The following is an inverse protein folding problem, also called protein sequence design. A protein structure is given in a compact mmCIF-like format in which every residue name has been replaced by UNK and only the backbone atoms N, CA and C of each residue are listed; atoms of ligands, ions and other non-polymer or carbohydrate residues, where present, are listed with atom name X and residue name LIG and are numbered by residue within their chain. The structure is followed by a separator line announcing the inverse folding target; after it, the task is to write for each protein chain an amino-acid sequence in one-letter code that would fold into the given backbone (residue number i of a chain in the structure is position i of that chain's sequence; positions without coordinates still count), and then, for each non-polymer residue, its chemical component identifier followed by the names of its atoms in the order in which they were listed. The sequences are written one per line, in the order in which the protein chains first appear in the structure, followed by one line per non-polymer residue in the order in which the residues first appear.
data_IF_401987191122
#
_entry.id   IF_401987191122
#
_cell.length_a   1.000
_cell.length_b   1.000
_cell.length_c   1.000
_cell.angle_alpha   90.00
_cell.angle_beta   90.00
_cell.angle_gamma   90.00
#
_symmetry.space_group_name_H-M   'P 1'
#
loop_
_entity.id
_entity.type
_entity.pdbx_description
1 polymer ?
#
# COMPACT_ATOMS: atom_id res chain seq x y z
N UNK A 1 5.05 23.58 -6.85
CA UNK A 1 4.99 22.91 -8.20
C UNK A 1 4.22 21.87 -7.14
N UNK A 2 3.11 21.96 -8.42
CA UNK A 2 1.90 20.90 -8.24
C UNK A 2 2.64 19.34 -8.06
N UNK A 3 1.85 18.51 -7.44
CA UNK A 3 2.26 17.64 -7.02
C UNK A 3 2.41 16.38 -8.34
N UNK A 4 3.65 15.88 -8.76
CA UNK A 4 3.51 15.11 -9.69
C UNK A 4 3.56 13.60 -9.55
N UNK A 5 3.24 13.17 -8.41
CA UNK A 5 2.91 12.11 -7.57
C UNK A 5 1.96 11.95 -6.48
N UNK A 6 0.75 11.90 -6.64
CA UNK A 6 -0.43 11.74 -5.79
C UNK A 6 -0.77 9.95 -4.63
N UNK A 7 -0.32 9.82 -3.77
CA UNK A 7 -1.22 8.83 -3.43
C UNK A 7 -2.24 9.05 -1.60
N UNK A 8 -3.82 8.04 -2.71
CA UNK A 8 -4.39 8.30 -1.79
C UNK A 8 -4.11 6.95 -0.66
N UNK A 9 -4.46 6.86 0.39
CA UNK A 9 -4.15 5.55 0.98
C UNK A 9 -3.87 5.58 2.53
N UNK A 10 -2.95 4.46 3.10
CA UNK A 10 -3.05 4.46 4.41
C UNK A 10 -1.97 5.01 4.99
N UNK A 11 -2.25 5.62 6.75
CA UNK A 11 -1.25 5.65 7.59
C UNK A 11 -1.92 4.90 8.76
N UNK A 12 -0.56 4.58 9.15
CA UNK A 12 -0.26 3.19 10.61
C UNK A 12 0.76 3.87 11.22
N UNK A 13 0.44 3.44 12.61
CA UNK A 13 1.57 3.81 13.41
C UNK A 13 1.78 2.37 13.96
N UNK A 14 3.01 2.19 14.12
CA UNK A 14 3.55 0.57 13.82
C UNK A 14 4.22 0.53 15.47
N UNK A 15 3.69 -0.55 16.43
CA UNK A 15 3.77 -1.01 17.62
C UNK A 15 4.37 -1.52 17.87
N UNK A 16 5.96 -1.52 17.51
CA UNK A 16 6.70 -2.88 17.96
C UNK A 16 7.42 -3.17 18.85
N UNK A 17 7.14 -5.01 19.46
CA UNK A 17 7.45 -5.46 20.67
C UNK A 17 8.16 -6.88 19.73
N UNK A 18 9.47 -6.79 20.49
CA UNK A 18 10.36 -7.66 20.18
C UNK A 18 10.79 -8.80 21.26
N UNK A 19 10.23 -9.90 20.70
CA UNK A 19 10.06 -10.96 22.16
C UNK A 19 11.10 -12.49 21.81
N UNK A 20 11.31 -12.86 23.05
CA UNK A 20 12.05 -14.31 22.62
C UNK A 20 10.96 -15.68 21.18
N UNK A 21 9.99 -15.21 22.26
CA UNK A 21 8.98 -16.04 21.20
C UNK A 21 7.32 -15.18 20.81
N UNK A 22 6.63 -15.67 20.54
CA UNK A 22 5.12 -15.42 20.00
C UNK A 22 4.29 -15.87 21.27
N UNK A 23 3.76 -14.71 22.02
CA UNK A 23 2.85 -15.55 22.92
C UNK A 23 2.14 -16.49 22.49
N UNK A 24 1.50 -16.94 23.66
CA UNK A 24 -0.15 -18.49 23.24
C UNK A 24 -1.36 -17.65 23.71
N UNK A 25 -2.46 -17.55 23.43
CA UNK A 25 -3.51 -17.67 24.43
C UNK A 25 -3.69 -17.90 25.89
N UNK A 26 -3.76 -16.55 26.48
CA UNK A 26 -3.36 -16.12 28.06
C UNK A 26 -2.50 -15.93 28.74
N UNK A 27 -1.16 -16.45 27.79
CA UNK A 27 0.27 -15.71 28.30
C UNK A 27 0.58 -14.16 28.41
N UNK A 28 1.21 -13.89 29.28
CA UNK A 28 2.01 -12.73 29.83
C UNK A 28 3.40 -12.97 29.23
N UNK A 29 4.24 -12.11 28.55
CA UNK A 29 5.86 -12.69 28.77
C UNK A 29 6.28 -10.97 28.48
N UNK A 30 7.68 -10.92 28.62
CA UNK A 30 8.27 -9.81 28.89
C UNK A 30 8.86 -9.89 27.29
N UNK A 31 8.87 -9.10 26.16
CA UNK A 31 10.33 -8.12 25.61
C UNK A 31 11.31 -7.70 25.86
N UNK A 32 12.59 -7.86 24.76
CA UNK A 32 14.10 -7.29 24.74
C UNK A 32 13.56 -5.63 24.02
N UNK A 33 12.55 -5.57 23.34
CA UNK A 33 12.92 -4.27 22.80
C UNK A 33 11.43 -3.68 22.59
N UNK A 34 10.99 -2.78 22.39
CA UNK A 34 10.03 -1.79 21.86
C UNK A 34 10.23 -0.51 21.18
N UNK A 35 9.95 -0.19 20.36
CA UNK A 35 9.93 0.54 18.87
C UNK A 35 8.50 1.42 18.62
N UNK A 36 8.82 2.14 18.04
CA UNK A 36 7.24 3.25 17.45
C UNK A 36 8.12 3.09 15.97
N UNK A 37 7.18 2.88 14.89
CA UNK A 37 7.43 3.20 13.56
C UNK A 37 6.17 3.63 12.35
N UNK A 38 6.61 4.46 11.55
CA UNK A 38 5.28 5.02 10.85
C UNK A 38 5.43 3.97 9.30
N UNK A 39 4.18 3.07 9.23
CA UNK A 39 3.96 2.25 8.14
C UNK A 39 2.90 2.63 7.25
N UNK A 40 2.11 1.81 7.01
CA UNK A 40 1.08 2.42 6.37
C UNK A 40 1.32 1.98 4.75
N UNK A 41 0.92 1.35 4.40
CA UNK A 41 1.23 0.95 2.39
C UNK A 41 1.02 2.01 1.44
N UNK A 42 0.22 3.15 1.90
CA UNK A 42 -0.01 4.46 1.03
C UNK A 42 1.12 5.22 1.48
N UNK A 43 1.37 5.44 2.92
CA UNK A 43 2.46 6.24 3.46
C UNK A 43 3.82 5.85 3.00
N UNK A 44 4.04 4.53 2.96
CA UNK A 44 5.28 3.85 2.47
C UNK A 44 5.95 4.08 1.25
N UNK A 45 4.82 4.17 0.21
CA UNK A 45 4.75 4.07 -0.87
C UNK A 45 5.06 5.81 -1.29
N UNK A 46 4.26 6.43 -0.80
CA UNK A 46 4.83 8.17 -0.81
C UNK A 46 6.20 8.32 -0.10
N UNK A 47 6.59 8.01 0.72
CA UNK A 47 7.84 8.05 1.35
C UNK A 47 9.02 7.87 0.41
N UNK A 48 8.90 6.61 -0.29
CA UNK A 48 9.32 6.03 -0.81
C UNK A 48 10.11 6.64 -2.55
N UNK A 49 8.76 7.51 -2.71
CA UNK A 49 8.59 8.15 -4.13
C UNK A 49 9.49 9.26 -4.15
N UNK A 50 9.27 10.27 -2.82
CA UNK A 50 9.88 11.58 -2.12
C UNK A 50 11.19 11.46 -1.67
N UNK A 51 11.43 10.76 -1.52
CA UNK A 51 12.99 9.77 -0.96
C UNK A 51 13.91 10.04 -2.36
N UNK A 52 13.13 9.38 -3.72
CA UNK A 52 13.54 9.27 -4.92
C UNK A 52 13.64 10.39 -5.89
N UNK A 53 13.36 11.65 -4.99
CA UNK A 53 13.00 12.93 -5.35
C UNK A 53 11.58 14.00 -6.45
N UNK A 54 10.87 12.60 -6.36
CA UNK A 54 9.73 12.65 -6.91
C UNK A 54 8.71 13.77 -5.56
N UNK A 55 8.25 15.06 -6.24
CA UNK A 55 7.19 15.96 -5.99
C UNK A 55 5.96 15.04 -5.53
N UNK A 56 5.43 14.31 -4.03
CA UNK A 56 4.51 14.25 -3.97
C UNK A 56 3.64 14.43 -2.79
N UNK A 57 2.02 14.38 -3.05
CA UNK A 57 1.51 14.42 -2.10
C UNK A 57 0.81 13.65 -1.51
N UNK A 58 0.35 13.65 -0.04
CA UNK A 58 -0.47 12.45 0.60
C UNK A 58 -1.84 12.89 0.43
N UNK A 59 -2.68 12.15 0.57
CA UNK A 59 -4.42 12.39 0.61
C UNK A 59 -4.89 11.22 1.50
N UNK A 60 -4.65 11.21 3.16
CA UNK A 60 -4.98 10.13 3.84
C UNK A 60 -5.81 11.14 4.99
N UNK A 61 -6.16 10.42 6.03
CA UNK A 61 -6.47 10.89 7.01
C UNK A 61 -6.13 10.11 8.31
N UNK A 62 -5.56 10.92 9.30
CA UNK A 62 -5.34 10.44 11.15
C UNK A 62 -6.22 10.94 11.94
N UNK A 63 -5.95 10.42 13.11
CA UNK A 63 -6.74 10.96 14.17
C UNK A 63 -6.21 12.08 14.44
N UNK A 64 -6.96 12.89 15.24
CA UNK A 64 -6.34 14.18 16.58
C UNK A 64 -6.03 13.86 17.51
N UNK A 65 -4.87 12.99 17.51
CA UNK A 65 -3.74 12.29 18.57
C UNK A 65 -2.51 12.83 18.53
N UNK A 66 -1.71 12.35 19.21
CA UNK A 66 -0.24 12.57 19.32
C UNK A 66 0.52 11.49 17.74
N UNK A 67 -0.47 10.18 17.90
CA UNK A 67 0.27 9.51 16.49
C UNK A 67 0.28 10.25 15.69
N UNK A 68 -1.30 11.13 15.04
CA UNK A 68 -1.56 11.91 13.59
C UNK A 68 -0.77 13.12 13.56
N UNK A 69 -0.29 13.66 14.60
CA UNK A 69 0.14 15.12 14.43
C UNK A 69 1.68 14.06 13.96
N UNK A 70 2.47 13.62 15.28
CA UNK A 70 4.18 12.82 14.39
C UNK A 70 3.83 12.34 13.21
N UNK A 71 2.62 11.92 12.66
CA UNK A 71 2.53 10.86 11.34
C UNK A 71 2.95 12.29 10.03
N UNK A 72 2.30 14.03 10.77
CA UNK A 72 2.08 15.19 9.79
C UNK A 72 3.71 15.23 9.30
N UNK A 73 4.34 15.26 10.95
CA UNK A 73 5.86 15.83 10.71
C UNK A 73 6.64 15.04 10.48
N UNK A 74 6.54 13.64 10.09
CA UNK A 74 6.75 12.72 9.40
C UNK A 74 6.98 13.22 7.73
N UNK A 75 5.75 12.74 7.22
CA UNK A 75 5.82 13.31 6.09
C UNK A 75 6.44 15.05 5.06
N UNK A 76 6.45 15.80 6.21
CA UNK A 76 7.54 16.70 6.79
C UNK A 76 8.63 16.78 6.09
N UNK A 77 9.39 16.08 6.89
CA UNK A 77 10.74 15.63 7.14
C UNK A 77 10.50 14.50 6.13
N UNK A 78 10.10 13.73 5.33
CA UNK A 78 10.42 13.34 4.03
C UNK A 78 9.73 14.19 2.49
N UNK A 79 9.66 15.65 2.90
CA UNK A 79 9.46 16.23 2.01
C UNK A 79 7.64 16.20 1.06
N UNK A 80 7.20 15.31 1.65
CA UNK A 80 5.97 14.90 1.12
C UNK A 80 4.83 16.02 1.52
N UNK A 81 4.13 16.80 0.56
CA UNK A 81 3.15 17.52 0.37
C UNK A 81 1.91 16.88 1.90
N UNK A 82 1.51 17.70 2.53
CA UNK A 82 0.69 17.35 3.62
C UNK A 82 -0.39 17.99 3.63
N UNK A 83 -0.84 18.76 2.07
CA UNK A 83 -2.24 19.69 2.36
C UNK A 83 -3.49 19.39 2.44
N UNK A 84 -3.76 17.85 1.84
CA UNK A 84 -4.71 16.72 2.03
C UNK A 84 -4.59 16.36 2.66
N UNK A 85 -4.03 16.05 4.02
CA UNK A 85 -3.90 15.06 4.97
C UNK A 85 -4.50 15.74 6.06
N UNK A 86 -5.46 15.17 5.91
CA UNK A 86 -6.81 15.19 7.05
C UNK A 86 -6.91 14.66 9.10
N UNK A 87 -7.22 15.40 9.34
CA UNK A 87 -7.22 14.96 10.75
C UNK A 87 -8.73 14.73 11.33
N UNK A 88 -9.34 13.80 11.97
CA UNK A 88 -10.58 13.42 12.92
C UNK A 88 -10.37 13.43 14.17
N UNK A 89 -11.09 13.51 15.38
CA UNK A 89 -11.64 13.37 16.87
C UNK A 89 -12.85 11.98 16.70
N UNK A 90 -13.10 11.45 15.49
CA UNK A 90 -13.94 10.12 15.48
C UNK A 90 -12.89 9.04 15.85
N UNK A 91 -12.32 9.10 15.17
CA UNK A 91 -11.04 7.39 15.80
C UNK A 91 -9.83 7.95 15.79
N UNK A 92 -9.11 7.01 16.56
CA UNK A 92 -7.22 7.35 16.88
C UNK A 92 -6.68 7.17 14.93
N UNK A 93 -5.83 7.40 15.11
CA UNK A 93 -4.67 7.07 13.55
C UNK A 93 -4.80 5.66 13.93
N UNK A 94 -4.40 5.48 12.85
CA UNK A 94 -4.43 3.46 11.96
C UNK A 94 -3.19 3.16 13.07
N UNK A 95 -2.90 2.01 13.47
CA UNK A 95 -2.18 1.33 14.01
C UNK A 95 -1.72 -0.57 13.94
N UNK A 96 -0.78 -0.77 14.01
CA UNK A 96 -0.29 -2.19 13.31
C UNK A 96 0.63 -2.66 14.74
N UNK A 97 -0.16 -3.18 15.72
CA UNK A 97 0.58 -4.22 16.64
C UNK A 97 1.01 -4.97 16.61
N UNK A 98 2.44 -4.88 16.76
CA UNK A 98 3.19 -5.83 15.76
C UNK A 98 4.18 -6.72 17.20
N UNK A 99 4.10 -7.84 17.15
CA UNK A 99 4.86 -8.39 17.63
C UNK A 99 5.95 -9.45 17.00
N UNK A 100 7.03 -9.65 17.13
CA UNK A 100 8.27 -10.00 16.19
C UNK A 100 9.07 -10.98 16.93
N UNK A 101 9.52 -12.08 16.82
CA UNK A 101 10.14 -13.11 17.77
C UNK A 101 11.84 -12.98 16.76
N UNK A 102 12.64 -13.59 17.76
CA UNK A 102 14.07 -13.58 17.39
C UNK A 102 14.37 -14.44 15.80
N UNK A 103 13.23 -15.35 15.41
CA UNK A 103 13.48 -16.14 14.41
C UNK A 103 12.88 -15.21 13.25
N UNK A 104 12.09 -14.10 13.41
CA UNK A 104 11.26 -13.06 12.35
C UNK A 104 9.71 -13.59 12.47
N UNK A 105 9.67 -14.08 12.60
CA UNK A 105 7.91 -14.50 12.90
C UNK A 105 7.34 -13.84 13.62
N UNK A 106 6.04 -13.11 13.08
CA UNK A 106 5.44 -12.03 13.52
C UNK A 106 4.08 -12.65 13.77
N UNK A 107 3.11 -11.67 14.90
CA UNK A 107 1.90 -11.63 14.84
C UNK A 107 1.64 -9.98 15.07
N UNK A 108 0.56 -9.62 13.48
CA UNK A 108 0.12 -8.72 13.59
C UNK A 108 -1.47 -8.30 13.92
N UNK A 109 -2.05 -7.29 14.71
CA UNK A 109 -3.16 -7.07 14.69
C UNK A 109 -3.20 -4.97 14.39
N UNK A 110 -4.25 -5.63 13.18
CA UNK A 110 -4.59 -3.97 12.58
C UNK A 110 -5.50 -3.22 13.22
N UNK A 111 -5.62 -1.86 13.33
CA UNK A 111 -6.51 -1.00 13.84
C UNK A 111 -6.66 0.33 12.61
N UNK A 112 -7.60 -0.40 11.54
CA UNK A 112 -7.47 0.92 10.22
C UNK A 112 -7.93 2.62 11.02
N UNK A 113 -8.83 2.70 12.10
CA UNK A 113 -8.89 3.77 12.79
C UNK A 113 -9.43 4.90 11.61
N UNK A 114 -8.98 6.27 11.91
CA UNK A 114 -8.80 7.28 11.07
C UNK A 114 -8.76 6.76 9.40
N UNK A 115 -8.03 5.96 9.41
CA UNK A 115 -7.72 5.13 7.48
C UNK A 115 -9.31 4.99 6.95
N UNK A 116 -9.98 4.66 7.35
CA UNK A 116 -11.36 3.93 7.50
C UNK A 116 -12.35 5.58 7.43
N UNK A 117 -11.99 6.33 7.70
CA UNK A 117 -13.15 7.75 7.51
C UNK A 117 -12.84 8.77 6.68
N UNK A 118 -11.52 8.62 5.79
CA UNK A 118 -11.09 9.40 4.53
C UNK A 118 -12.20 8.73 3.55
N UNK A 119 -12.87 9.88 2.96
CA UNK A 119 -14.29 10.05 2.07
C UNK A 119 -14.02 10.53 0.95
N UNK A 120 -14.80 10.73 0.15
CA UNK A 120 -14.99 11.39 -1.06
C UNK A 120 -15.01 13.00 -1.00
N UNK A 121 -15.32 13.83 0.15
CA UNK A 121 -15.57 14.96 0.57
C UNK A 121 -13.89 15.36 0.72
N UNK A 122 -13.52 14.73 1.50
CA UNK A 122 -11.61 14.85 1.47
C UNK A 122 -11.44 14.66 0.75
N UNK A 123 -11.66 14.13 -0.50
CA UNK A 123 -10.97 13.69 -1.70
C UNK A 123 -11.14 14.91 -2.52
N UNK A 124 -12.47 15.30 -2.30
CA UNK A 124 -12.87 16.66 -3.42
C UNK A 124 -11.74 17.80 -3.07
N UNK A 125 -11.03 18.01 -1.96
CA UNK A 125 -10.09 18.74 -1.91
C UNK A 125 -9.00 18.97 -2.80
N UNK A 126 -8.69 17.80 -2.91
CA UNK A 126 -7.37 17.19 -3.70
C UNK A 126 -7.75 17.27 -5.44
N UNK A 127 -8.94 17.25 -5.71
CA UNK A 127 -9.03 17.34 -7.10
C UNK A 127 -8.19 18.17 -7.71
N UNK A 128 -7.84 19.29 -7.82
CA UNK A 128 -7.74 20.36 -8.86
C UNK A 128 -5.89 19.60 -8.66
N UNK A 129 -5.32 18.93 -7.90
CA UNK A 129 -3.97 18.21 -7.41
C UNK A 129 -3.80 16.81 -8.41
N UNK A 130 -5.20 16.38 -8.05
CA UNK A 130 -5.15 15.26 -8.77
C UNK A 130 -4.80 15.00 -10.30
N UNK A 131 -5.96 16.53 -10.92
CA UNK A 131 -5.58 16.67 -12.29
C UNK A 131 -3.98 17.10 -12.55
N UNK A 132 -3.65 17.91 -12.25
CA UNK A 132 -2.26 17.75 -12.57
C UNK A 132 -1.42 17.40 -12.04
N UNK A 133 -2.01 16.37 -11.34
CA UNK A 133 -0.42 14.89 -11.21
C UNK A 133 -0.43 14.41 -12.55
N UNK A 134 1.19 13.38 -12.40
CA UNK A 134 1.55 12.22 -13.67
C UNK A 134 0.98 10.95 -13.08
N UNK A 135 1.06 10.49 -12.04
CA UNK A 135 0.65 8.76 -11.41
C UNK A 135 -0.13 9.12 -10.45
N UNK A 136 -1.35 8.59 -10.17
CA UNK A 136 -2.07 8.73 -8.97
C UNK A 136 -1.56 7.15 -8.46
N UNK A 137 -1.31 6.92 -7.15
CA UNK A 137 -0.96 5.16 -6.67
C UNK A 137 -2.28 5.31 -5.60
N UNK A 138 -2.89 3.85 -5.36
CA UNK A 138 -3.97 3.23 -4.31
C UNK A 138 -3.89 1.71 -4.07
N UNK A 139 -4.02 2.09 -2.40
CA UNK A 139 -3.88 0.54 -2.12
C UNK A 139 -5.74 0.19 -1.55
N UNK A 140 -5.54 -0.44 -0.39
CA UNK A 140 -6.67 -1.72 0.33
C UNK A 140 -6.86 -1.44 1.33
N UNK A 141 -6.09 -0.34 2.31
CA UNK A 141 -6.48 0.07 3.94
C UNK A 141 -6.77 0.98 3.83
N UNK A 142 -7.76 1.64 2.67
CA UNK A 142 -9.00 2.98 3.31
C UNK A 142 -10.24 1.98 2.74
N UNK A 143 -11.20 2.97 2.59
CA UNK A 143 -12.67 2.22 1.90
C UNK A 143 -12.28 1.73 0.73
N UNK A 144 -12.69 0.43 0.26
CA UNK A 144 -12.33 0.38 -1.45
C UNK A 144 -13.39 1.08 -2.06
N UNK A 145 -14.59 1.98 -1.85
CA UNK A 145 -15.27 2.55 -2.32
C UNK A 145 -14.14 4.27 -2.31
N UNK A 146 -13.49 4.47 -1.82
CA UNK A 146 -12.60 5.81 -1.93
C UNK A 146 -10.84 5.49 -2.61
N UNK A 147 -11.08 4.29 -2.87
CA UNK A 147 -9.75 4.18 -3.62
C UNK A 147 -10.28 4.12 -4.89
N UNK A 148 -11.03 3.04 -5.11
CA UNK A 148 -12.02 3.53 -6.71
C UNK A 148 -12.63 4.82 -7.30
N UNK A 149 -12.99 5.84 -6.45
CA UNK A 149 -13.14 6.84 -6.31
C UNK A 149 -11.80 7.79 -7.41
N UNK A 150 -11.36 7.34 -6.54
CA UNK A 150 -9.61 8.20 -6.92
C UNK A 150 -9.22 7.55 -8.02
N UNK A 151 -9.18 6.37 -8.26
CA UNK A 151 -8.68 5.57 -9.84
C UNK A 151 -9.44 5.80 -10.84
N UNK A 152 -10.87 6.21 -10.88
CA UNK A 152 -11.81 6.88 -11.43
C UNK A 152 -11.51 7.89 -12.13
N UNK A 153 -11.66 9.12 -11.13
CA UNK A 153 -11.11 10.30 -11.37
C UNK A 153 -9.92 10.33 -12.27
N UNK A 154 -8.46 9.88 -11.80
CA UNK A 154 -7.19 9.71 -11.98
C UNK A 154 -7.34 9.15 -13.66
N UNK A 155 -7.91 8.37 -14.15
CA UNK A 155 -7.93 7.67 -15.27
C UNK A 155 -8.72 8.65 -16.46
N UNK A 156 -9.83 9.05 -15.79
CA UNK A 156 -10.62 10.47 -16.59
C UNK A 156 -10.33 11.48 -17.18
N UNK A 157 -8.98 11.80 -16.15
CA UNK A 157 -7.95 12.92 -16.40
C UNK A 157 -7.14 12.86 -17.00
N UNK A 158 -7.11 11.61 -17.65
CA UNK A 158 -5.48 11.13 -18.27
C UNK A 158 -4.39 11.34 -17.43
N UNK A 159 -4.48 10.70 -15.75
CA UNK A 159 -3.20 10.57 -14.83
C UNK A 159 -3.33 9.05 -14.96
N UNK A 160 -1.93 8.25 -14.95
CA UNK A 160 -1.69 6.80 -14.70
C UNK A 160 -1.68 6.56 -13.51
N UNK A 161 -2.60 5.53 -13.50
CA UNK A 161 -3.32 5.08 -12.59
C UNK A 161 -2.09 3.68 -12.21
N UNK A 162 -1.65 3.43 -10.75
CA UNK A 162 -1.06 2.61 -10.16
C UNK A 162 -1.96 2.15 -9.27
N UNK A 163 -2.44 0.84 -9.06
CA UNK A 163 -3.52 0.27 -7.67
C UNK A 163 -2.51 -1.17 -7.41
N UNK A 164 -2.13 -0.98 -6.27
CA UNK A 164 -1.41 -2.01 -5.37
C UNK A 164 -2.91 -2.29 -4.34
N UNK A 165 -3.44 -4.00 -4.77
CA UNK A 165 -4.76 -4.49 -4.13
C UNK A 165 -4.25 -5.50 -3.18
N UNK A 166 -3.65 -4.30 -2.37
CA UNK A 166 -3.11 -4.97 -0.59
C UNK A 166 -3.80 -4.29 0.52
N UNK A 167 -4.00 -5.34 1.59
CA UNK A 167 -4.46 -6.63 1.82
C UNK A 167 -5.29 -7.12 0.47
N UNK A 168 -5.03 -7.86 -0.54
CA UNK A 168 -6.20 -8.45 -1.21
C UNK A 168 -7.25 -8.81 -0.55
N UNK A 169 -8.40 -8.84 -1.42
CA UNK A 169 -9.85 -8.87 -0.78
C UNK A 169 -10.49 -9.82 -2.28
N UNK A 170 -10.90 -10.91 -2.02
CA UNK A 170 -11.27 -12.29 -2.83
C UNK A 170 -12.07 -12.10 -3.73
N UNK A 171 -13.19 -10.93 -3.65
CA UNK A 171 -14.54 -10.53 -4.23
C UNK A 171 -14.12 -8.94 -4.76
N UNK A 172 -12.95 -8.71 -5.13
CA UNK A 172 -12.75 -6.76 -5.37
C UNK A 172 -13.36 -6.49 -6.88
N UNK A 173 -14.20 -5.74 -6.28
CA UNK A 173 -14.99 -4.84 -7.39
C UNK A 173 -13.54 -4.92 -9.11
N UNK A 174 -14.84 -5.55 -10.04
CA UNK A 174 -14.15 -5.48 -11.12
C UNK A 174 -13.66 -4.11 -12.24
N UNK A 175 -14.13 -2.90 -11.31
CA UNK A 175 -14.41 -1.97 -11.83
C UNK A 175 -12.06 -1.62 -11.23
N UNK A 176 -11.35 -1.92 -10.53
CA UNK A 176 -10.23 -2.13 -10.11
C UNK A 176 -9.30 -2.36 -10.90
N UNK A 177 -9.55 -3.49 -11.83
CA UNK A 177 -8.76 -3.65 -12.89
C UNK A 177 -9.25 -3.34 -13.74
N UNK A 178 -10.07 -2.63 -14.11
CA UNK A 178 -10.40 -1.82 -15.32
C UNK A 178 -9.81 -0.27 -15.83
N UNK A 179 -9.62 0.23 -14.30
CA UNK A 179 -9.56 1.42 -14.08
C UNK A 179 -7.74 1.99 -13.71
N UNK A 180 -6.91 0.60 -13.75
CA UNK A 180 -5.63 0.03 -13.33
C UNK A 180 -4.85 0.17 -14.54
N UNK A 181 -4.03 1.25 -14.79
CA UNK A 181 -2.83 1.07 -15.65
C UNK A 181 -1.77 -0.30 -15.41
N UNK A 182 -1.55 -0.14 -14.14
CA UNK A 182 -0.71 -0.65 -13.65
C UNK A 182 -1.22 -1.36 -12.28
N UNK A 183 -1.40 -2.48 -12.30
CA UNK A 183 -1.60 -3.55 -10.98
C UNK A 183 -0.54 -4.14 -10.48
N UNK A 184 -0.27 -3.82 -9.10
CA UNK A 184 0.97 -4.52 -8.84
C UNK A 184 0.74 -5.55 -7.07
N UNK A 185 0.91 -6.67 -7.06
CA UNK A 185 0.60 -7.17 -6.03
C UNK A 185 1.52 -8.19 -6.18
N UNK A 186 1.89 -9.35 -4.50
CA UNK A 186 2.87 -10.23 -4.21
C UNK A 186 2.05 -11.30 -4.69
N UNK A 187 2.73 -12.57 -4.39
CA UNK A 187 2.43 -13.87 -4.96
C UNK A 187 0.98 -13.97 -4.27
N UNK A 188 0.95 -14.01 -2.93
CA UNK A 188 -0.59 -14.11 -1.60
C UNK A 188 -1.28 -13.86 -2.14
N UNK A 189 -1.37 -12.32 -2.80
CA UNK A 189 -2.56 -11.35 -3.30
C UNK A 189 -3.10 -11.74 -4.70
N UNK A 190 -1.94 -12.04 -5.40
CA UNK A 190 -2.04 -12.90 -6.80
C UNK A 190 -3.06 -14.04 -6.89
N UNK A 191 -3.01 -15.24 -5.85
CA UNK A 191 -3.29 -16.06 -5.35
C UNK A 191 -5.11 -15.65 -4.51
N UNK A 192 -5.23 -14.73 -3.68
CA UNK A 192 -6.24 -14.40 -3.57
C UNK A 192 -7.57 -13.65 -4.32
N UNK A 193 -6.98 -12.58 -5.63
CA UNK A 193 -7.76 -12.34 -6.68
C UNK A 193 -8.15 -13.38 -7.82
N UNK A 194 -7.28 -14.32 -8.17
CA UNK A 194 -7.42 -15.45 -9.07
C UNK A 194 -7.45 -16.67 -8.69
N UNK A 195 -7.71 -17.27 -7.57
CA UNK A 195 -7.71 -18.90 -7.06
C UNK A 195 -6.64 -19.43 -7.66
N UNK A 196 -5.60 -18.94 -8.28
CA UNK A 196 -4.45 -19.89 -8.85
C UNK A 196 -3.21 -19.77 -7.86
N UNK A 197 -2.51 -20.71 -7.30
CA UNK A 197 -1.66 -21.17 -6.48
C UNK A 197 -0.40 -20.83 -7.20
N UNK A 198 0.47 -19.24 -6.59
CA UNK A 198 1.85 -19.15 -6.97
C UNK A 198 2.80 -19.68 -6.18
N UNK A 199 3.56 -20.35 -6.71
CA UNK A 199 5.17 -21.02 -5.81
C UNK A 199 6.22 -20.61 -6.68
N UNK A 200 6.27 -19.98 -7.91
CA UNK A 200 7.36 -19.57 -8.68
C UNK A 200 7.05 -18.26 -9.75
N UNK A 201 7.82 -18.22 -10.60
CA UNK A 201 8.24 -17.19 -11.67
C UNK A 201 6.66 -17.51 -12.89
N UNK A 202 6.84 -19.10 -13.23
CA UNK A 202 6.05 -19.81 -14.12
C UNK A 202 4.28 -19.37 -13.72
N UNK A 203 3.94 -19.92 -12.25
CA UNK A 203 2.82 -19.23 -11.88
C UNK A 203 2.45 -18.62 -11.87
N UNK A 204 3.51 -17.16 -11.06
CA UNK A 204 3.29 -15.78 -11.39
C UNK A 204 2.74 -15.38 -12.45
N UNK A 205 3.12 -15.72 -13.72
CA UNK A 205 2.65 -15.52 -14.89
C UNK A 205 1.61 -15.89 -15.44
N UNK A 206 0.69 -17.44 -14.97
CA UNK A 206 -0.48 -17.57 -14.98
C UNK A 206 -1.44 -16.65 -14.26
N UNK A 207 -1.36 -16.52 -13.39
CA UNK A 207 -1.84 -15.62 -12.45
C UNK A 207 -1.84 -14.20 -13.28
N UNK A 208 -0.89 -13.70 -13.05
CA UNK A 208 -0.73 -12.48 -14.22
C UNK A 208 -1.44 -12.19 -15.18
N UNK A 209 -1.44 -13.43 -15.93
CA UNK A 209 -2.42 -13.35 -17.16
C UNK A 209 -3.40 -13.34 -16.84
N UNK A 210 -4.60 -13.87 -15.67
CA UNK A 210 -5.41 -13.85 -15.58
C UNK A 210 -6.12 -12.41 -14.90
N UNK A 211 -4.97 -11.95 -14.46
CA UNK A 211 -5.33 -10.39 -13.88
C UNK A 211 -5.21 -9.32 -14.66
N UNK A 212 -4.36 -9.68 -16.01
CA UNK A 212 -5.08 -9.15 -17.22
C UNK A 212 -6.11 -9.13 -17.96
N UNK A 213 -6.78 -9.77 -17.81
CA UNK A 213 -7.95 -10.52 -18.94
C UNK A 213 -9.08 -10.48 -17.77
N UNK A 214 -8.73 -9.60 -16.89
CA UNK A 214 -9.94 -8.65 -16.22
C UNK A 214 -9.80 -7.55 -16.27
N UNK A 215 -9.21 -7.15 -17.30
CA UNK A 215 -9.08 -5.44 -17.78
C UNK A 215 -8.10 -4.87 -17.30
N UNK A 216 -6.81 -5.08 -16.46
CA UNK A 216 -5.69 -4.31 -16.08
C UNK A 216 -4.43 -4.00 -17.61
N UNK A 217 -4.11 -2.75 -18.18
CA UNK A 217 -3.64 -2.99 -18.72
C UNK A 217 -2.05 -3.22 -18.60
N UNK A 218 -1.38 -3.13 -17.52
CA UNK A 218 -0.26 -3.86 -16.89
C UNK A 218 -0.55 -4.69 -15.83
N UNK A 219 0.32 -5.78 -15.15
CA UNK A 219 0.52 -6.62 -14.43
C UNK A 219 1.49 -6.92 -13.88
N UNK A 220 2.04 -6.87 -12.47
CA UNK A 220 3.37 -7.10 -11.82
C UNK A 220 3.18 -7.66 -10.86
N UNK A 221 3.42 -8.90 -11.06
CA UNK A 221 3.40 -10.05 -9.79
C UNK A 221 4.92 -10.04 -9.07
N UNK A 222 4.95 -9.22 -7.99
CA UNK A 222 6.34 -9.30 -6.98
C UNK A 222 6.31 -10.80 -6.09
N UNK A 223 7.62 -11.38 -6.19
CA UNK A 223 8.31 -12.39 -6.14
C UNK A 223 9.43 -12.56 -4.84
N UNK A 224 9.23 -11.41 -4.41
CA UNK A 224 10.06 -11.10 -3.17
C UNK A 224 11.70 -11.29 -3.75
N UNK A 225 12.26 -12.04 -2.84
CA UNK A 225 13.78 -11.84 -3.07
C UNK A 225 14.12 -12.54 -4.83
N UNK A 226 13.08 -13.19 -5.39
CA UNK A 226 13.23 -13.71 -6.60
C UNK A 226 12.90 -12.85 -8.31
N UNK A 227 12.76 -11.28 -7.46
CA UNK A 227 12.48 -10.12 -8.30
C UNK A 227 10.66 -10.13 -8.75
N UNK A 228 10.60 -9.87 -9.98
CA UNK A 228 9.51 -9.99 -10.34
C UNK A 228 8.55 -10.54 -11.52
N UNK A 229 7.31 -10.56 -12.13
CA UNK A 229 6.75 -11.17 -12.99
C UNK A 229 5.89 -9.84 -13.99
N UNK A 230 6.22 -9.67 -14.87
CA UNK A 230 5.44 -8.15 -15.22
C UNK A 230 5.20 -9.06 -16.95
N UNK A 231 3.47 -8.51 -17.58
CA UNK A 231 3.13 -8.74 -18.13
C UNK A 231 1.98 -7.74 -18.71
N UNK A 232 1.83 -7.41 -20.08
CA UNK A 232 1.18 -6.28 -20.21
C UNK A 232 0.14 -6.61 -21.22
N UNK A 233 -1.09 -5.54 -22.01
CA UNK A 233 -2.11 -6.10 -23.03
C UNK A 233 -1.34 -6.00 -24.70
N UNK A 234 -0.07 -5.21 -24.55
CA UNK A 234 1.01 -4.69 -25.52
C UNK A 234 1.50 -6.53 -26.04
N UNK A 235 2.02 -6.66 -24.81
CA UNK A 235 3.23 -7.67 -24.37
C UNK A 235 2.90 -8.91 -23.24
N UNK A 236 1.56 -9.87 -23.78
CA UNK A 236 0.96 -10.56 -22.91
C UNK A 236 2.58 -11.87 -21.75
N UNK A 237 2.82 -11.91 -22.39
CA UNK A 237 4.06 -13.13 -22.58
C UNK A 237 4.33 -12.32 -21.35
N UNK A 238 4.61 -13.74 -20.17
CA UNK A 238 5.15 -13.25 -19.08
C UNK A 238 6.58 -13.14 -19.42
N UNK A 239 7.40 -12.11 -18.55
CA UNK A 239 9.33 -11.38 -18.63
C UNK A 239 9.42 -11.51 -16.83
N UNK A 240 10.24 -12.74 -16.39
CA UNK A 240 10.77 -12.52 -15.18
C UNK A 240 11.85 -11.22 -15.55
N UNK A 241 11.78 -10.69 -14.70
CA UNK A 241 12.53 -9.77 -14.19
C UNK A 241 13.24 -10.29 -13.00
N UNK A 242 14.69 -10.64 -12.81
CA UNK A 242 15.30 -11.18 -11.22
C UNK A 242 15.88 -9.57 -10.53
N UNK A 243 16.36 -9.93 -9.18
CA UNK A 243 17.01 -9.36 -8.65
C UNK A 243 18.23 -10.15 -8.53
N UNK A 244 19.16 -9.18 -7.69
CA UNK A 244 20.23 -9.36 -7.04
C UNK A 244 19.79 -9.78 -5.78
N UNK A 245 20.83 -11.30 -5.39
CA UNK A 245 20.75 -11.97 -3.88
C UNK A 245 21.57 -10.54 -3.46
N UNK A 246 20.73 -10.83 -1.62
CA UNK A 246 21.25 -9.14 -1.02
C UNK A 246 21.49 -10.25 0.28
N UNK A 247 21.93 -9.81 1.42
CA UNK A 247 21.82 -10.25 2.85
C UNK A 247 20.94 -9.30 3.35
N UNK A 248 19.82 -10.42 3.67
CA UNK A 248 18.28 -9.88 4.21
C UNK A 248 18.50 -9.31 5.59
N UNK A 249 18.33 -8.31 5.71
CA UNK A 249 18.45 -7.97 7.38
C UNK A 249 17.35 -7.62 7.66
N UNK A 250 16.31 -7.06 7.09
CA UNK A 250 14.64 -6.69 7.21
C UNK A 250 13.88 -6.63 6.16
N UNK A 251 12.67 -7.35 6.09
CA UNK A 251 11.82 -7.04 4.65
C UNK A 251 10.79 -6.58 4.93
N UNK A 252 10.72 -5.98 6.33
CA UNK A 252 9.19 -5.06 6.58
C UNK A 252 9.69 -3.42 5.91
N UNK A 253 8.43 -3.08 5.22
CA UNK A 253 8.51 -1.22 5.21
C UNK A 253 7.37 -0.80 5.80
#
# INVERSE_FOLDING_TARGET
MAPEVIVVGSCMTDLVSVTPRLPKAGETIHGSKFFIGFGGKGANQCVQAARLGANTAMVCKVGKDTFGNDYIENFVKNKVCTDFVGQTSEAATGAATIIVNADGQNAIVIVAGANLLLDCEDLSKAVTAIRGAKVMVCQLEIKPKTSLWALQLANAEGVKTIFNPAPAIPDLDHKFFTYSDILCCNESEAEILTKIAVRGPQDAGVAGKALLDKGCKVVIVTLGGEGCVVLSQENPTPKLLPTSTVEVVDTTV
#
